data_IF_877995702204
#
_entry.id   IF_877995702204
#
_cell.length_a   1.000
_cell.length_b   1.000
_cell.length_c   1.000
_cell.angle_alpha   90.00
_cell.angle_beta   90.00
_cell.angle_gamma   90.00
#
_symmetry.space_group_name_H-M   'P 1'
#
loop_
_entity.id
_entity.type
_entity.pdbx_description
1 polymer ?
#
# COMPACT_ATOMS: atom_id res chain seq x y z
N UNK A 1 -0.98 -18.63 -38.96
CA UNK A 1 -0.29 -19.86 -38.45
C UNK A 1 0.31 -19.46 -36.96
N UNK A 2 0.01 -19.86 -36.33
CA UNK A 2 0.26 -19.77 -35.05
C UNK A 2 1.39 -19.70 -34.73
N UNK A 3 2.86 -19.11 -33.17
CA UNK A 3 4.03 -19.52 -32.94
C UNK A 3 3.91 -20.28 -32.41
N UNK A 4 5.13 -21.64 -33.07
CA UNK A 4 4.88 -22.81 -32.19
C UNK A 4 6.39 -22.40 -31.11
N UNK A 5 6.83 -21.46 -30.78
CA UNK A 5 8.15 -21.30 -30.28
C UNK A 5 7.66 -22.40 -28.76
N UNK A 6 6.93 -22.57 -28.49
CA UNK A 6 6.46 -23.18 -26.85
C UNK A 6 6.87 -25.33 -27.11
N UNK A 7 6.99 -25.17 -28.37
CA UNK A 7 7.41 -26.97 -28.69
C UNK A 7 8.77 -27.26 -28.58
N UNK A 8 9.64 -26.58 -28.75
CA UNK A 8 11.27 -26.26 -28.59
C UNK A 8 11.52 -26.30 -26.91
N UNK A 9 10.50 -25.41 -26.27
CA UNK A 9 10.67 -24.96 -24.74
C UNK A 9 9.72 -25.20 -24.45
N UNK A 10 8.82 -26.50 -23.75
CA UNK A 10 7.72 -26.57 -22.87
C UNK A 10 7.48 -25.58 -21.51
N UNK A 11 8.72 -25.76 -21.41
CA UNK A 11 8.86 -25.21 -19.87
C UNK A 11 8.89 -23.60 -20.03
N UNK A 12 9.17 -22.83 -20.98
CA UNK A 12 8.84 -21.37 -21.76
C UNK A 12 7.25 -21.04 -21.47
N UNK A 13 7.25 -21.96 -21.53
CA UNK A 13 5.22 -21.56 -21.37
C UNK A 13 4.66 -20.60 -20.79
N UNK A 14 4.14 -19.74 -20.69
CA UNK A 14 3.45 -19.11 -19.83
C UNK A 14 2.94 -19.83 -18.93
N UNK A 15 3.22 -19.26 -17.29
CA UNK A 15 2.84 -20.32 -16.25
C UNK A 15 0.99 -19.67 -16.08
N UNK A 16 -0.04 -20.26 -16.02
CA UNK A 16 -1.19 -20.22 -15.90
C UNK A 16 -1.33 -18.75 -14.78
N UNK A 17 -2.09 -17.58 -15.06
CA UNK A 17 -1.71 -16.74 -13.61
C UNK A 17 -2.74 -17.65 -12.61
N UNK A 18 -2.18 -17.45 -11.19
CA UNK A 18 -2.93 -18.00 -9.98
C UNK A 18 -3.75 -16.88 -9.51
N UNK A 19 -4.99 -17.11 -9.63
CA UNK A 19 -6.26 -16.38 -9.26
C UNK A 19 -6.36 -15.99 -8.42
N UNK A 20 -5.43 -16.24 -7.13
CA UNK A 20 -4.83 -15.11 -5.85
C UNK A 20 -4.11 -15.39 -5.48
N UNK A 21 -2.90 -14.19 -6.46
CA UNK A 21 -1.59 -14.29 -6.10
C UNK A 21 -1.21 -14.07 -4.64
N UNK A 22 -1.91 -13.69 -3.68
CA UNK A 22 -2.03 -12.76 -2.46
C UNK A 22 -2.52 -13.43 -1.79
N UNK A 23 -2.83 -13.18 -0.08
CA UNK A 23 -3.71 -14.20 0.94
C UNK A 23 -4.41 -12.91 0.87
N UNK A 24 -5.06 -12.33 0.10
CA UNK A 24 -6.00 -10.81 0.88
C UNK A 24 -7.03 -10.78 -0.26
N UNK A 25 -8.28 -10.28 0.15
CA UNK A 25 -9.50 -10.44 -0.45
C UNK A 25 -9.79 -8.56 -1.65
N UNK A 26 -8.89 -7.93 -1.32
CA UNK A 26 -9.13 -6.65 -1.52
C UNK A 26 -7.72 -5.42 -1.28
N UNK A 27 -7.90 -4.44 -1.91
CA UNK A 27 -6.78 -3.40 -1.86
C UNK A 27 -7.40 -1.94 -1.68
N UNK A 28 -6.60 -1.44 -1.00
CA UNK A 28 -6.95 -0.04 -0.82
C UNK A 28 -6.25 0.81 -1.69
N UNK A 29 -6.89 1.72 -1.84
CA UNK A 29 -5.84 2.61 -2.91
C UNK A 29 -6.21 3.98 -2.48
N UNK A 30 -5.32 5.20 -2.17
CA UNK A 30 -5.35 6.64 -1.42
C UNK A 30 -5.39 7.42 -3.25
N UNK A 31 -5.49 6.39 -4.37
CA UNK A 31 -5.59 7.60 -5.66
C UNK A 31 -6.11 7.00 -6.85
N UNK A 32 -6.58 7.30 -7.70
CA UNK A 32 -7.33 6.46 -8.79
C UNK A 32 -6.37 7.20 -10.21
N UNK A 33 -6.50 6.80 -11.42
CA UNK A 33 -6.26 7.11 -12.19
C UNK A 33 -7.79 7.48 -13.51
N UNK A 34 -7.53 8.72 -13.85
CA UNK A 34 -8.97 8.56 -15.03
C UNK A 34 -8.41 9.47 -16.05
N UNK A 35 -8.21 8.36 -17.39
CA UNK A 35 -7.18 9.01 -18.45
C UNK A 35 -6.06 9.39 -18.88
N UNK A 36 -5.64 8.40 -17.83
CA UNK A 36 -3.79 8.44 -17.37
C UNK A 36 -3.65 9.75 -16.54
N UNK A 37 -4.46 10.44 -16.04
CA UNK A 37 -3.80 11.89 -15.14
C UNK A 37 -4.26 10.93 -13.77
N UNK A 38 -3.74 11.21 -12.47
CA UNK A 38 -3.58 11.15 -11.45
C UNK A 38 -4.66 11.84 -11.01
N UNK A 39 -5.65 11.92 -10.27
CA UNK A 39 -6.89 11.55 -9.62
C UNK A 39 -6.50 11.37 -8.13
N UNK A 40 -6.39 12.94 -7.24
CA UNK A 40 -6.24 11.93 -5.65
C UNK A 40 -7.49 12.04 -4.99
N UNK A 41 -7.59 11.10 -4.05
CA UNK A 41 -8.71 10.84 -3.60
C UNK A 41 -8.79 11.45 -1.92
N UNK A 42 -9.68 12.06 -1.71
CA UNK A 42 -10.07 12.15 -0.24
C UNK A 42 -10.83 11.28 0.32
N UNK A 43 -11.16 10.06 -0.52
CA UNK A 43 -12.05 9.10 0.28
C UNK A 43 -11.21 7.81 -0.47
N UNK A 44 -11.25 6.52 0.90
CA UNK A 44 -10.61 5.32 -0.21
C UNK A 44 -11.51 4.82 -1.17
N UNK A 45 -11.03 4.36 -2.09
CA UNK A 45 -11.06 3.59 -3.34
C UNK A 45 -10.72 1.80 -2.94
N UNK A 46 -11.74 0.77 -2.86
CA UNK A 46 -11.06 -0.31 -2.76
C UNK A 46 -11.29 -1.28 -3.70
N UNK A 47 -10.44 -1.95 -4.07
CA UNK A 47 -10.58 -2.81 -5.53
C UNK A 47 -10.37 -4.37 -4.68
N UNK A 48 -11.40 -5.11 -5.51
CA UNK A 48 -11.29 -6.75 -4.94
C UNK A 48 -11.99 -7.08 -6.38
N UNK A 49 -11.72 -8.72 -6.30
CA UNK A 49 -12.25 -9.25 -7.60
C UNK A 49 -13.67 -10.52 -7.22
N UNK A 50 -13.96 -10.06 -5.62
CA UNK A 50 -15.08 -11.30 -5.19
C UNK A 50 -16.42 -9.78 -5.31
N UNK A 51 -17.46 -10.03 -5.83
CA UNK A 51 -18.93 -9.30 -5.57
C UNK A 51 -19.50 -9.37 -4.39
N UNK A 52 -19.05 -10.24 -3.57
CA UNK A 52 -19.22 -10.10 -2.44
C UNK A 52 -18.60 -9.26 -0.88
N UNK A 53 -17.57 -9.68 -1.16
CA UNK A 53 -16.69 -8.46 -0.89
C UNK A 53 -16.90 -6.92 -1.67
N UNK A 54 -17.06 -6.89 -2.35
CA UNK A 54 -17.72 -5.56 -2.78
C UNK A 54 -18.73 -5.12 -2.56
N UNK A 55 -19.76 -5.83 -2.39
CA UNK A 55 -20.95 -5.30 -1.98
C UNK A 55 -20.48 -4.99 -0.11
N UNK A 56 -20.15 -6.18 0.66
CA UNK A 56 -19.66 -5.77 2.36
C UNK A 56 -19.31 -4.53 2.19
N UNK A 57 -18.07 -4.11 1.79
CA UNK A 57 -17.43 -3.01 1.63
C UNK A 57 -18.59 -1.41 1.32
N UNK A 58 -19.23 -1.97 0.83
CA UNK A 58 -20.27 -0.59 -0.04
C UNK A 58 -21.26 -0.28 1.06
N UNK A 59 -21.36 -1.46 1.69
CA UNK A 59 -22.83 -1.62 2.69
C UNK A 59 -22.23 -1.11 4.15
N UNK A 60 -20.86 -1.01 4.64
CA UNK A 60 -20.20 -0.87 5.41
C UNK A 60 -19.82 0.71 5.05
N UNK A 61 -19.19 1.38 4.32
CA UNK A 61 -18.38 2.32 4.30
C UNK A 61 -19.40 3.21 2.69
N UNK A 62 -20.25 2.92 2.57
CA UNK A 62 -20.91 3.48 1.42
C UNK A 62 -20.60 2.98 -0.29
N UNK A 63 -20.95 3.85 -1.26
CA UNK A 63 -20.69 3.86 -2.41
C UNK A 63 -21.16 2.99 -3.49
N UNK A 64 -20.95 2.84 -4.22
CA UNK A 64 -21.42 1.73 -5.66
C UNK A 64 -20.37 0.90 -5.64
N UNK A 65 -20.47 -0.44 -5.84
CA UNK A 65 -19.88 -1.49 -6.65
C UNK A 65 -19.51 -1.60 -8.46
N UNK A 66 -18.56 -0.85 -8.98
CA UNK A 66 -18.44 -0.58 -10.45
C UNK A 66 -17.45 -1.55 -10.94
N UNK A 67 -18.00 -2.36 -12.02
CA UNK A 67 -17.00 -3.27 -12.74
C UNK A 67 -15.92 -2.46 -13.75
N UNK A 68 -14.67 -2.57 -13.86
CA UNK A 68 -13.17 -2.26 -14.49
C UNK A 68 -13.17 -2.79 -15.59
N UNK A 69 -13.11 -2.67 -16.90
CA UNK A 69 -12.32 -3.36 -17.70
C UNK A 69 -10.95 -4.17 -17.43
N UNK A 70 -10.38 -3.95 -16.87
CA UNK A 70 -9.19 -4.56 -15.95
C UNK A 70 -9.16 -6.09 -16.33
N UNK A 71 -8.16 -6.52 -16.80
CA UNK A 71 -7.77 -7.93 -16.46
C UNK A 71 -7.34 -8.42 -15.25
N UNK A 72 -7.17 -7.69 -14.27
CA UNK A 72 -6.19 -8.20 -13.16
C UNK A 72 -7.13 -8.61 -12.22
N UNK A 73 -6.58 -9.25 -10.91
CA UNK A 73 -7.34 -9.77 -9.80
C UNK A 73 -8.66 -9.01 -9.14
N UNK A 74 -8.16 -7.68 -8.88
CA UNK A 74 -8.86 -7.31 -8.36
C UNK A 74 -9.39 -5.94 -9.73
N UNK A 75 -11.16 -6.38 -10.28
CA UNK A 75 -11.52 -5.78 -11.02
C UNK A 75 -12.36 -4.87 -10.42
N UNK A 76 -13.58 -5.02 -9.77
CA UNK A 76 -14.41 -4.04 -9.12
C UNK A 76 -13.75 -3.43 -8.49
N UNK A 77 -14.05 -2.30 -8.26
CA UNK A 77 -13.88 -1.05 -7.57
C UNK A 77 -15.19 -0.33 -6.46
N UNK A 78 -14.55 -0.06 -5.66
CA UNK A 78 -16.18 0.55 -4.76
C UNK A 78 -15.12 1.77 -4.20
N UNK A 79 -15.74 2.90 -4.46
CA UNK A 79 -15.31 4.36 -4.22
C UNK A 79 -16.19 4.46 -3.31
N UNK A 80 -15.68 4.30 -2.02
CA UNK A 80 -16.14 4.86 -0.37
C UNK A 80 -16.37 6.13 -0.24
N UNK A 81 -17.75 6.74 0.66
CA UNK A 81 -17.73 7.84 1.34
C UNK A 81 -17.14 8.03 2.57
N UNK A 82 -15.96 7.41 2.85
CA UNK A 82 -15.62 7.35 4.41
C UNK A 82 -13.45 7.57 3.88
N UNK A 83 -12.94 9.26 4.28
CA UNK A 83 -11.86 9.43 4.40
C UNK A 83 -11.09 8.59 5.92
N UNK A 84 -11.55 7.90 6.56
CA UNK A 84 -11.05 7.10 7.39
C UNK A 84 -11.85 5.51 7.44
N UNK A 85 -11.20 4.47 7.84
CA UNK A 85 -11.66 3.71 8.23
C UNK A 85 -10.97 2.92 9.31
N UNK A 86 -11.91 1.94 10.46
CA UNK A 86 -11.07 1.55 11.56
C UNK A 86 -10.61 0.03 10.83
N UNK A 87 -9.53 -0.29 11.60
CA UNK A 87 -9.04 -1.50 10.69
C UNK A 87 -8.35 -2.19 12.10
N UNK A 88 -7.96 -3.87 11.70
CA UNK A 88 -6.92 -4.28 13.01
C UNK A 88 -5.96 -4.76 12.70
N UNK A 89 -5.07 -4.19 12.94
CA UNK A 89 -3.46 -4.88 12.52
C UNK A 89 -2.87 -5.54 13.33
N UNK A 90 -2.66 -6.83 13.18
CA UNK A 90 -1.97 -8.07 13.37
C UNK A 90 -0.52 -7.93 14.03
N UNK A 91 -0.19 -6.72 15.15
CA UNK A 91 0.90 -6.56 15.31
C UNK A 91 1.61 -5.76 14.73
N UNK A 92 2.89 -5.59 14.41
CA UNK A 92 4.31 -4.94 13.98
C UNK A 92 4.37 -5.62 12.28
N UNK A 93 4.08 -6.74 12.31
CA UNK A 93 4.53 -7.30 11.27
C UNK A 93 3.19 -7.08 10.40
N UNK A 94 2.38 -6.85 10.42
CA UNK A 94 1.40 -5.63 10.15
C UNK A 94 1.92 -5.04 9.19
N UNK A 95 2.31 -4.47 9.29
CA UNK A 95 3.55 -3.17 8.26
C UNK A 95 4.86 -3.77 7.73
N UNK A 96 4.86 -3.96 6.58
CA UNK A 96 6.23 -3.71 6.15
C UNK A 96 6.89 -2.88 4.97
N UNK A 97 8.20 -2.91 5.12
CA UNK A 97 8.47 -1.73 4.53
C UNK A 97 9.97 -2.22 4.09
N UNK A 98 10.05 -1.95 2.45
CA UNK A 98 11.64 -2.34 2.03
C UNK A 98 11.66 -0.96 1.04
N UNK A 99 12.39 -1.30 0.05
CA UNK A 99 13.19 -0.16 -0.87
C UNK A 99 13.30 -0.35 -1.85
N UNK A 100 12.72 0.01 -3.27
CA UNK A 100 12.23 -0.86 -4.90
C UNK A 100 12.26 0.00 -5.48
N UNK A 101 13.82 0.03 -6.70
CA UNK A 101 13.93 0.54 -7.90
C UNK A 101 13.12 -0.12 -8.90
N UNK A 102 11.85 -0.16 -9.31
CA UNK A 102 11.55 -0.69 -10.59
C UNK A 102 11.82 0.35 -12.08
N UNK A 103 12.65 -0.74 -13.20
CA UNK A 103 12.66 -0.33 -14.44
C UNK A 103 11.87 -0.57 -15.51
N UNK A 104 10.77 -0.24 -15.60
CA UNK A 104 9.30 -0.98 -16.09
C UNK A 104 9.38 -1.79 -15.67
N UNK A 105 9.13 -3.42 -15.63
CA UNK A 105 8.70 -4.79 -14.89
C UNK A 105 9.93 -4.93 -14.42
N UNK A 106 11.65 -4.87 -14.31
CA UNK A 106 12.08 -5.27 -13.83
C UNK A 106 12.75 -4.34 -12.80
N UNK A 107 12.60 -5.28 -11.56
CA UNK A 107 13.05 -4.91 -9.91
C UNK A 107 15.12 -4.72 -10.64
N UNK A 108 15.59 -4.13 -10.22
CA UNK A 108 16.40 -3.35 -10.49
C UNK A 108 17.40 -2.89 -8.98
N UNK A 109 16.62 -2.87 -7.80
CA UNK A 109 17.35 -2.58 -6.70
C UNK A 109 15.75 -2.90 -5.39
N UNK A 110 16.72 -3.58 -4.69
CA UNK A 110 15.29 -4.17 -3.55
C UNK A 110 16.48 -3.91 -2.40
N UNK A 111 16.24 -3.56 -1.04
CA UNK A 111 16.75 -3.87 -0.02
C UNK A 111 16.13 -2.86 1.26
N UNK A 112 16.04 -2.82 2.22
CA UNK A 112 16.27 -2.05 3.49
C UNK A 112 16.54 -0.95 3.57
N UNK A 113 16.88 -0.31 2.74
CA UNK A 113 17.96 1.07 2.93
C UNK A 113 19.28 0.80 3.77
N UNK A 114 19.51 -0.10 3.76
CA UNK A 114 21.08 -0.66 4.41
C UNK A 114 21.71 -1.80 3.75
N UNK A 115 21.01 -2.47 3.79
CA UNK A 115 21.69 -3.73 2.67
C UNK A 115 20.73 -3.72 1.41
N UNK A 116 21.20 -4.98 0.72
CA UNK A 116 20.08 -5.78 -0.56
C UNK A 116 19.29 -7.17 -0.27
N UNK A 117 18.21 -6.66 -0.31
CA UNK A 117 16.86 -8.00 0.33
C UNK A 117 17.00 -8.72 -1.35
N UNK A 118 17.39 -8.51 -1.71
CA UNK A 118 17.04 -9.45 -3.46
C UNK A 118 17.99 -8.54 -4.46
N UNK A 119 18.58 -9.47 -5.51
CA UNK A 119 18.26 -10.92 -6.02
C UNK A 119 19.00 -11.55 -4.80
N UNK A 120 19.05 -12.85 -4.97
CA UNK A 120 19.83 -13.64 -3.53
C UNK A 120 21.12 -13.52 -3.66
N UNK A 121 21.76 -13.25 -4.88
CA UNK A 121 23.61 -13.10 -5.02
C UNK A 121 23.72 -12.10 -3.99
N UNK A 122 22.93 -11.16 -4.23
CA UNK A 122 23.55 -9.66 -3.61
C UNK A 122 22.99 -9.51 -2.16
N UNK A 123 21.57 -10.53 -1.71
CA UNK A 123 21.19 -10.55 -0.29
C UNK A 123 22.55 -10.11 1.37
N UNK A 124 22.23 -9.72 1.94
CA UNK A 124 23.16 -9.21 2.75
C UNK A 124 24.21 -8.26 2.14
N UNK A 125 24.78 -7.69 1.41
CA UNK A 125 25.68 -7.17 1.03
C UNK A 125 25.04 -5.49 0.95
N UNK A 126 26.03 -4.58 1.48
CA UNK A 126 25.57 -3.12 1.06
C UNK A 126 25.04 -2.49 0.21
N UNK A 127 23.47 -2.03 0.27
CA UNK A 127 22.81 -1.43 -0.70
C UNK A 127 23.21 -0.40 -1.59
N UNK A 128 24.44 0.45 -0.95
CA UNK A 128 25.18 1.53 -1.62
C UNK A 128 23.92 2.99 -2.14
N UNK A 129 22.98 2.80 -1.57
CA UNK A 129 22.18 3.86 -1.64
C UNK A 129 22.83 4.94 -0.41
N UNK A 130 22.47 6.20 -0.88
CA UNK A 130 22.93 7.21 -0.09
C UNK A 130 22.79 7.53 1.63
N UNK A 131 23.67 7.91 2.50
CA UNK A 131 22.86 7.81 3.88
C UNK A 131 22.08 9.02 4.21
N UNK A 132 22.00 9.74 3.23
CA UNK A 132 21.32 11.07 4.04
C UNK A 132 19.23 10.45 3.53
N UNK A 133 18.00 10.53 3.86
CA UNK A 133 16.82 10.70 3.80
C UNK A 133 17.18 11.88 3.03
N UNK A 134 17.07 13.17 2.69
CA UNK A 134 16.84 13.81 1.91
C UNK A 134 17.39 13.25 0.25
N UNK A 135 18.81 13.17 0.51
CA UNK A 135 19.65 12.67 -0.84
C UNK A 135 18.74 11.23 -1.00
N UNK A 136 18.51 10.22 -1.03
CA UNK A 136 17.40 9.22 -1.23
C UNK A 136 16.83 9.35 -1.84
N UNK A 137 15.64 10.57 -0.95
CA UNK A 137 14.53 11.25 -1.37
C UNK A 137 15.01 12.00 -3.10
N UNK A 138 15.75 12.40 -3.14
CA UNK A 138 16.13 12.90 -4.24
C UNK A 138 16.58 12.55 -5.65
N UNK A 139 17.54 11.03 -5.27
CA UNK A 139 17.61 10.24 -6.07
C UNK A 139 16.36 9.30 -6.38
N UNK A 140 15.60 8.70 -5.46
CA UNK A 140 14.73 8.76 -5.94
C UNK A 140 13.87 8.58 -6.83
N UNK A 141 13.52 10.40 -7.04
CA UNK A 141 12.68 11.51 -7.81
C UNK A 141 13.35 11.55 -9.05
N UNK A 142 15.00 11.72 -8.93
CA UNK A 142 15.75 11.56 -10.09
C UNK A 142 15.62 10.07 -11.39
N UNK A 143 15.29 8.67 -10.43
CA UNK A 143 14.95 7.49 -11.11
C UNK A 143 16.06 7.21 -11.29
N UNK A 144 17.04 7.21 -10.24
CA UNK A 144 18.71 6.92 -9.94
C UNK A 144 18.61 5.76 -8.65
N UNK A 145 17.41 6.21 -7.72
CA UNK A 145 17.47 5.57 -6.22
C UNK A 145 16.40 4.53 -6.29
N UNK A 146 15.94 3.84 -5.28
CA UNK A 146 14.53 2.85 -4.89
C UNK A 146 14.08 3.88 -4.13
N UNK A 147 12.72 3.98 -4.36
CA UNK A 147 11.42 4.22 -3.22
C UNK A 147 11.05 3.08 -2.40
N UNK A 148 10.18 3.93 -1.66
CA UNK A 148 10.06 3.03 -0.35
C UNK A 148 8.77 2.88 -1.10
N UNK A 149 8.22 0.99 -0.43
CA UNK A 149 6.94 0.42 -0.82
C UNK A 149 6.85 -0.28 0.62
N UNK A 150 6.01 0.16 1.32
CA UNK A 150 5.38 0.30 2.30
C UNK A 150 4.08 -0.68 1.51
N UNK A 151 3.94 -1.85 2.55
CA UNK A 151 2.49 -2.54 2.51
C UNK A 151 2.25 -2.48 3.76
N UNK A 152 0.71 -2.13 4.22
CA UNK A 152 0.28 -2.32 5.59
C UNK A 152 -0.99 -3.63 4.62
N UNK A 153 -0.78 -4.74 5.51
CA UNK A 153 -1.91 -5.71 5.85
C UNK A 153 -2.99 -5.88 6.86
N UNK A 154 -4.23 -5.44 6.70
CA UNK A 154 -5.09 -5.25 8.55
C UNK A 154 -6.54 -6.47 7.91
N UNK A 155 -7.58 -6.30 8.61
CA UNK A 155 -8.57 -6.66 8.90
C UNK A 155 -9.51 -5.09 9.05
N UNK A 156 -10.82 -5.35 8.46
CA UNK A 156 -11.98 -4.08 8.71
C UNK A 156 -11.95 -4.60 10.08
N UNK A 157 -12.51 -3.76 11.09
CA UNK A 157 -12.96 -3.71 12.50
C UNK A 157 -13.94 -4.08 12.42
N UNK A 158 -14.79 -3.55 11.36
CA UNK A 158 -16.62 -3.29 11.07
C UNK A 158 -16.89 -5.45 10.84
N UNK A 159 -16.74 -5.22 9.98
CA UNK A 159 -16.34 -7.16 9.91
C UNK A 159 -14.92 -8.23 9.52
N UNK A 160 -14.35 -8.53 10.41
CA UNK A 160 -13.01 -9.47 10.86
C UNK A 160 -13.23 -10.35 9.77
N UNK A 161 -14.22 -11.20 9.39
CA UNK A 161 -14.23 -12.41 8.83
C UNK A 161 -14.59 -11.91 7.19
N UNK A 162 -15.10 -10.59 6.60
CA UNK A 162 -14.62 -10.86 5.30
C UNK A 162 -13.15 -10.84 4.44
N UNK A 163 -12.36 -11.07 5.63
CA UNK A 163 -10.48 -11.34 4.91
C UNK A 163 -9.43 -10.39 5.49
N UNK A 164 -8.75 -10.29 5.26
CA UNK A 164 -7.45 -9.67 5.14
C UNK A 164 -7.56 -8.73 3.53
N UNK A 165 -7.36 -6.87 4.04
CA UNK A 165 -7.11 -5.99 3.21
C UNK A 165 -5.31 -5.82 3.10
N UNK A 166 -5.09 -4.91 1.79
CA UNK A 166 -3.73 -4.94 1.77
C UNK A 166 -3.85 -3.04 1.32
N UNK A 167 -2.92 -2.17 2.05
CA UNK A 167 -2.83 -0.96 1.18
C UNK A 167 -1.31 -1.15 0.95
N UNK A 168 -1.21 -0.32 -0.11
CA UNK A 168 0.70 -0.13 -0.63
C UNK A 168 0.39 1.36 -1.10
N UNK A 169 1.99 1.58 -0.18
CA UNK A 169 1.99 3.12 -0.33
C UNK A 169 3.46 3.40 -1.09
N UNK A 170 4.26 4.37 -1.71
CA UNK A 170 5.67 4.58 -1.82
C UNK A 170 5.86 6.33 -1.36
N UNK A 171 4.73 6.65 -0.21
CA UNK A 171 5.05 7.39 0.56
C UNK A 171 6.06 7.67 1.33
N UNK A 172 6.91 8.84 1.04
CA UNK A 172 8.16 9.57 1.99
C UNK A 172 7.89 10.09 3.08
N UNK A 173 6.72 10.72 3.46
CA UNK A 173 5.73 10.78 4.87
C UNK A 173 5.70 9.32 5.48
N UNK A 174 4.89 8.61 5.25
CA UNK A 174 4.47 7.22 6.12
C UNK A 174 5.91 6.62 6.12
N UNK A 175 7.17 6.83 5.06
CA UNK A 175 8.58 5.79 5.59
C UNK A 175 9.14 6.87 6.69
N UNK A 176 9.07 8.27 7.00
CA UNK A 176 9.71 9.00 7.74
C UNK A 176 8.88 8.69 9.57
N UNK A 177 8.12 7.86 9.64
CA UNK A 177 7.00 7.65 10.88
C UNK A 177 6.84 6.35 11.00
N UNK A 178 7.59 5.25 9.98
CA UNK A 178 7.39 4.04 10.68
C UNK A 178 7.56 3.56 11.65
N UNK A 179 8.71 4.09 12.14
CA UNK A 179 9.04 3.72 13.66
C UNK A 179 8.35 3.98 14.62
N UNK A 180 7.45 4.96 14.43
CA UNK A 180 6.54 5.32 15.15
C UNK A 180 5.29 4.01 15.46
N UNK A 181 4.56 3.94 14.13
CA UNK A 181 3.76 2.96 14.26
C UNK A 181 4.20 1.87 14.88
N UNK A 182 5.69 1.18 14.25
CA UNK A 182 5.98 0.14 14.81
C UNK A 182 5.97 -0.06 16.51
N UNK A 183 6.55 1.08 16.81
CA UNK A 183 6.82 1.11 18.38
C UNK A 183 5.41 1.46 19.22
N UNK A 184 4.19 1.89 18.72
CA UNK A 184 3.18 1.75 18.95
C UNK A 184 2.55 0.64 18.95
N UNK A 185 2.59 -0.31 18.01
CA UNK A 185 1.57 -1.78 17.85
C UNK A 185 2.17 -2.62 18.69
N UNK A 186 3.83 -2.29 19.07
CA UNK A 186 4.62 -3.33 20.05
C UNK A 186 4.26 -3.26 21.26
N UNK A 187 3.43 -1.72 21.86
CA UNK A 187 3.38 -1.56 23.14
C UNK A 187 1.63 -2.24 23.49
N UNK A 188 0.93 -2.30 22.02
CA UNK A 188 -0.81 -2.81 23.00
C UNK A 188 -0.38 -4.60 22.90
N UNK A 189 0.81 -5.46 22.55
CA UNK A 189 1.05 -6.84 23.05
C UNK A 189 0.11 -7.46 22.52
N UNK A 190 -0.41 -7.71 21.28
CA UNK A 190 -1.18 -7.69 20.17
C UNK A 190 -1.83 -7.35 19.01
N UNK A 191 -2.94 -7.96 18.46
CA UNK A 191 -3.86 -7.31 17.44
C UNK A 191 -4.32 -5.79 18.29
N UNK A 192 -3.92 -4.61 17.42
CA UNK A 192 -4.13 -3.47 17.78
C UNK A 192 -5.01 -3.06 17.29
N UNK A 193 -6.42 -2.49 17.13
CA UNK A 193 -7.66 -1.46 16.65
C UNK A 193 -6.92 0.00 16.75
N UNK A 194 -7.27 0.39 15.13
CA UNK A 194 -6.20 1.47 14.25
C UNK A 194 -7.38 2.37 13.78
N UNK A 195 -6.93 3.47 13.28
CA UNK A 195 -7.84 4.07 12.26
C UNK A 195 -6.89 4.20 11.33
N UNK A 196 -7.05 3.66 9.99
CA UNK A 196 -6.69 3.99 8.48
C UNK A 196 -7.35 5.37 7.86
N UNK A 197 -6.39 6.22 7.14
CA UNK A 197 -7.23 7.64 6.99
C UNK A 197 -6.52 8.21 6.07
N UNK A 198 -6.97 9.33 5.29
CA UNK A 198 -6.38 10.16 4.38
C UNK A 198 -6.56 11.40 4.89
N UNK A 199 -5.37 11.95 5.48
CA UNK A 199 -5.78 13.41 6.28
C UNK A 199 -4.98 14.34 4.61
N UNK A 200 -6.37 15.71 4.84
CA UNK A 200 -5.33 16.49 3.82
C UNK A 200 -4.28 17.23 4.66
N UNK A 201 -3.31 17.55 3.79
CA UNK A 201 -2.26 18.08 3.94
C UNK A 201 -1.76 19.73 3.47
N UNK A 202 -2.04 20.85 3.88
CA UNK A 202 -2.25 22.27 2.82
C UNK A 202 -0.95 22.96 3.81
N UNK A 203 -0.13 23.59 2.51
CA UNK A 203 0.75 24.11 3.45
C UNK A 203 1.59 25.35 2.39
N UNK A 204 1.94 26.87 2.72
CA UNK A 204 2.39 27.37 0.89
C UNK A 204 3.47 27.62 1.31
N UNK A 205 4.61 26.90 0.65
CA UNK A 205 6.05 26.96 0.71
C UNK A 205 6.74 28.52 0.93
N UNK A 206 7.32 28.25 2.24
CA UNK A 206 8.03 29.33 2.89
C UNK A 206 9.68 29.99 2.28
N UNK A 207 10.17 28.92 1.58
CA UNK A 207 11.50 28.78 1.27
C UNK A 207 11.97 28.38 -0.58
N UNK A 208 12.78 28.82 -1.30
CA UNK A 208 13.16 27.95 -2.25
C UNK A 208 12.44 28.67 -3.64
N UNK A 209 13.09 27.94 -4.58
CA UNK A 209 12.38 28.32 -6.02
C UNK A 209 10.78 28.67 -5.85
N UNK A 210 10.09 27.63 -5.63
CA UNK A 210 8.66 27.66 -5.75
C UNK A 210 7.69 28.14 -4.23
N UNK A 211 8.82 29.33 -3.36
CA UNK A 211 8.21 30.51 -2.60
C UNK A 211 6.56 31.12 -3.01
N UNK A 212 5.87 30.62 -1.84
CA UNK A 212 4.28 31.53 -2.24
C UNK A 212 3.37 30.47 -3.16
N UNK A 213 4.13 29.21 -3.56
CA UNK A 213 3.14 28.47 -4.16
C UNK A 213 2.08 27.25 -2.44
N UNK A 214 0.83 27.43 -3.09
CA UNK A 214 0.33 26.47 -2.06
C UNK A 214 -0.19 25.07 -2.55
N UNK A 215 0.36 24.01 -1.99
CA UNK A 215 0.62 22.90 -1.73
C UNK A 215 -0.65 22.00 -1.01
N UNK A 216 -1.35 21.14 -1.68
CA UNK A 216 -2.33 20.67 -1.24
C UNK A 216 -2.18 19.38 -1.39
N UNK A 217 -2.19 17.86 -0.41
CA UNK A 217 -2.12 16.91 -0.77
C UNK A 217 -2.69 15.62 0.49
N UNK A 218 -3.29 14.11 -0.15
CA UNK A 218 -3.44 13.67 0.83
C UNK A 218 -2.19 12.66 1.06
N UNK A 219 -2.79 12.45 2.69
CA UNK A 219 -1.76 11.19 3.08
C UNK A 219 -1.91 10.13 3.65
N UNK A 220 -2.04 9.27 3.79
CA UNK A 220 -2.17 7.91 4.50
C UNK A 220 -1.47 8.01 5.84
N UNK A 221 -2.62 7.93 7.13
CA UNK A 221 -1.53 7.78 8.37
C UNK A 221 -2.61 6.42 8.56
N UNK A 222 -1.67 5.70 9.64
CA UNK A 222 -2.07 4.72 10.43
C UNK A 222 -2.02 5.22 11.74
N UNK A 223 -3.23 5.38 12.52
CA UNK A 223 -3.10 5.93 14.29
C UNK A 223 -3.16 4.58 14.89
N UNK A 224 -2.76 4.00 15.98
CA UNK A 224 -2.95 2.77 17.08
C UNK A 224 -3.86 3.52 17.78
N UNK A 225 -5.19 2.90 18.00
CA UNK A 225 -5.56 3.58 19.03
C UNK A 225 -5.74 2.74 20.50
N UNK A 226 -5.83 1.42 20.48
CA UNK A 226 -5.78 0.89 21.72
C UNK A 226 -5.71 -0.99 21.54
N UNK A 227 -5.19 -1.89 22.30
CA UNK A 227 -5.65 -3.54 22.07
C UNK A 227 -7.05 -3.81 21.60
N UNK A 228 -6.84 -4.68 20.52
CA UNK A 228 -8.41 -5.00 19.93
C UNK A 228 -9.30 -5.89 20.99
N UNK A 229 -8.16 -6.29 21.97
CA UNK A 229 -8.88 -7.42 23.51
C UNK A 229 -9.78 -5.71 24.45
N UNK A 230 -9.22 -4.85 24.19
CA UNK A 230 -9.57 -3.88 25.09
C UNK A 230 -10.83 -2.71 24.40
N UNK A 231 -10.92 -3.20 23.25
CA UNK A 231 -11.79 -2.14 22.14
C UNK A 231 -13.16 -3.54 22.20
N UNK A 232 -13.31 -4.77 22.44
CA UNK A 232 -13.72 -5.60 22.45
C UNK A 232 -14.44 -5.76 24.00
N UNK A 233 -13.90 -5.42 24.89
CA UNK A 233 -14.37 -5.87 26.15
C UNK A 233 -15.24 -4.32 26.50
N UNK A 234 -14.96 -3.17 25.67
CA UNK A 234 -15.97 -1.80 26.25
C UNK A 234 -16.81 -1.67 25.64
N UNK A 235 -17.04 -2.67 24.58
CA UNK A 235 -18.80 -2.42 23.50
C UNK A 235 -19.45 -3.97 24.09
N UNK A 236 -19.02 -4.53 25.31
CA UNK A 236 -19.93 -5.48 26.21
C UNK A 236 -20.34 -4.94 26.76
#
# INVERSE_FOLDING_TARGET
MALTIFDTDPNAKPKPKQTFADDTVGRFHSGHQIDGQPEVLSEWRISTGDPMVAKAVAELFGGTPVETDSTAENFIDVFTSRESVPVVLDGPGAIHADMKLWNRNKLVHHCDGSVFLSPDERKGTPCACPELFAERKQAAKDLMGPSPSITVTFRLADDLELGKFKFQTSSWVMASVLHEYENDLEDTNGPALCDLSLELVEFTIKKGKNKGLNVSYYKPVVKVLKAYSDAIAEER
#
